data_IF_768484447396
#
_entry.id   IF_768484447396
#
_cell.length_a   1.000
_cell.length_b   1.000
_cell.length_c   1.000
_cell.angle_alpha   90.00
_cell.angle_beta   90.00
_cell.angle_gamma   90.00
#
_symmetry.space_group_name_H-M   'P 1'
#
loop_
_entity.id
_entity.type
_entity.pdbx_description
1 polymer ?
#
# COMPACT_ATOMS: atom_id res chain seq x y z
N UNK A 1 21.36 57.99 -83.35
CA UNK A 1 21.53 56.11 -82.97
C UNK A 1 21.86 55.90 -81.47
N UNK A 2 21.31 55.79 -81.03
CA UNK A 2 21.16 56.05 -79.15
C UNK A 2 21.11 54.79 -78.64
N UNK A 3 22.17 54.24 -78.61
CA UNK A 3 22.22 52.13 -77.50
C UNK A 3 21.59 52.63 -76.44
N UNK A 4 20.46 52.31 -75.88
CA UNK A 4 20.21 52.28 -74.37
C UNK A 4 20.63 50.96 -73.73
N UNK A 5 21.17 51.38 -72.54
CA UNK A 5 21.96 49.91 -71.65
C UNK A 5 20.70 49.91 -70.81
N UNK A 6 20.01 48.70 -70.74
CA UNK A 6 19.67 48.08 -69.71
C UNK A 6 20.14 47.66 -68.81
N UNK A 7 20.24 48.18 -67.80
CA UNK A 7 20.78 47.87 -65.84
C UNK A 7 20.04 46.93 -65.77
N UNK A 8 20.07 45.56 -65.43
CA UNK A 8 19.41 44.49 -64.42
C UNK A 8 20.39 44.94 -62.92
N UNK A 9 19.05 45.20 -62.18
CA UNK A 9 19.42 45.00 -60.87
C UNK A 9 18.91 43.80 -60.38
N UNK A 10 20.04 43.02 -60.29
CA UNK A 10 19.77 41.86 -59.56
C UNK A 10 19.69 41.88 -57.98
N UNK A 11 18.59 41.42 -57.29
CA UNK A 11 17.77 41.78 -55.84
C UNK A 11 17.75 40.42 -55.07
N UNK A 12 19.02 40.05 -54.97
CA UNK A 12 19.47 38.72 -54.08
C UNK A 12 18.52 39.00 -52.84
N UNK A 13 17.43 38.43 -52.51
CA UNK A 13 17.02 37.90 -52.00
C UNK A 13 18.04 36.55 -50.13
N UNK A 14 18.25 37.50 -49.57
CA UNK A 14 18.82 36.58 -48.65
C UNK A 14 18.03 35.97 -47.81
N UNK A 15 17.64 34.33 -48.14
CA UNK A 15 16.84 33.64 -47.26
C UNK A 15 17.50 32.72 -46.11
N UNK A 16 17.00 34.01 -45.25
CA UNK A 16 17.65 33.29 -43.59
C UNK A 16 17.26 31.99 -43.38
N UNK A 17 17.49 30.67 -43.36
CA UNK A 17 16.55 29.45 -42.63
C UNK A 17 16.36 29.83 -41.00
N UNK A 18 15.39 30.31 -40.77
CA UNK A 18 14.75 30.21 -39.66
C UNK A 18 14.59 28.83 -39.08
N UNK A 19 15.51 28.66 -38.40
CA UNK A 19 15.49 27.69 -37.68
C UNK A 19 14.91 27.02 -36.62
N UNK A 20 13.65 27.11 -36.74
CA UNK A 20 12.46 26.45 -35.53
C UNK A 20 13.09 26.55 -34.07
N UNK A 21 13.94 26.64 -33.22
CA UNK A 21 14.60 25.81 -32.15
C UNK A 21 13.07 25.34 -31.44
N UNK A 22 12.72 23.97 -31.88
CA UNK A 22 11.75 23.70 -31.01
C UNK A 22 12.28 23.49 -29.46
N UNK A 23 11.64 24.27 -28.77
CA UNK A 23 12.04 24.37 -27.18
C UNK A 23 11.17 23.28 -26.62
N UNK A 24 11.62 22.06 -26.61
CA UNK A 24 11.35 20.79 -25.92
C UNK A 24 11.32 21.37 -24.53
N UNK A 25 10.12 22.09 -23.78
CA UNK A 25 9.67 21.83 -21.98
C UNK A 25 10.17 20.59 -21.90
N UNK A 26 11.22 19.90 -21.65
CA UNK A 26 10.93 19.08 -20.62
C UNK A 26 9.94 19.49 -19.66
N UNK A 27 8.82 18.23 -19.58
CA UNK A 27 8.17 18.36 -18.43
C UNK A 27 9.10 17.71 -17.43
N UNK A 28 9.53 18.24 -16.66
CA UNK A 28 10.33 17.37 -15.17
C UNK A 28 9.32 16.93 -14.39
N UNK A 29 8.09 15.32 -15.12
CA UNK A 29 7.49 15.13 -14.07
C UNK A 29 7.95 15.25 -12.60
N UNK A 30 7.77 15.84 -12.25
CA UNK A 30 7.93 15.21 -10.51
C UNK A 30 7.62 13.87 -10.28
N UNK A 31 8.46 13.08 -10.20
CA UNK A 31 8.86 11.63 -9.70
C UNK A 31 8.36 12.07 -8.24
N UNK A 32 7.34 11.86 -7.84
CA UNK A 32 7.64 11.16 -5.72
C UNK A 32 8.58 10.76 -5.98
N UNK A 33 9.18 12.02 -4.36
CA UNK A 33 10.54 11.54 -4.03
C UNK A 33 10.17 10.01 -3.22
N UNK A 34 10.82 9.19 -4.11
CA UNK A 34 10.75 7.50 -3.43
C UNK A 34 11.43 7.62 -2.24
N UNK A 35 9.91 7.37 -1.50
CA UNK A 35 10.03 7.32 0.07
C UNK A 35 10.83 6.40 0.44
N UNK A 36 11.62 5.78 1.84
CA UNK A 36 11.89 4.56 1.97
C UNK A 36 10.58 4.14 2.40
N UNK A 37 10.80 2.64 2.22
CA UNK A 37 9.53 1.85 2.82
C UNK A 37 10.10 1.49 4.38
N UNK A 38 8.84 1.68 5.12
CA UNK A 38 9.04 1.29 6.83
C UNK A 38 7.92 0.86 7.07
N UNK A 39 8.26 -0.35 7.97
CA UNK A 39 7.47 -0.65 8.68
C UNK A 39 6.81 -0.04 10.23
N UNK A 40 5.36 0.44 10.37
CA UNK A 40 5.13 1.46 11.58
C UNK A 40 5.00 0.22 12.83
N UNK A 41 5.21 1.49 13.80
CA UNK A 41 4.61 -0.07 14.69
C UNK A 41 3.70 1.07 15.43
N UNK A 42 2.81 0.98 16.61
CA UNK A 42 1.29 1.13 17.18
C UNK A 42 1.96 2.72 17.43
N UNK A 43 2.91 3.42 17.67
CA UNK A 43 3.05 4.19 18.08
C UNK A 43 3.56 5.54 16.98
N UNK A 44 3.63 4.83 16.27
CA UNK A 44 3.24 6.42 14.47
C UNK A 44 1.94 5.71 13.70
N UNK A 45 0.75 5.14 14.63
CA UNK A 45 -0.44 4.71 13.73
C UNK A 45 -1.29 5.70 14.79
N UNK A 46 -1.84 6.70 14.11
CA UNK A 46 -2.99 7.28 15.08
C UNK A 46 -4.17 7.51 14.45
N UNK A 47 -5.40 8.06 15.01
CA UNK A 47 -6.34 8.26 14.28
C UNK A 47 -6.82 9.14 12.88
N UNK A 48 -5.37 9.77 12.79
CA UNK A 48 -5.51 10.34 11.37
C UNK A 48 -5.22 9.31 10.30
N UNK A 49 -4.16 8.07 10.16
CA UNK A 49 -4.00 6.94 9.44
C UNK A 49 -4.77 5.71 9.89
N UNK A 50 -5.71 5.39 11.01
CA UNK A 50 -6.12 4.45 10.75
C UNK A 50 -7.53 4.78 11.75
N UNK A 51 -9.03 4.80 11.34
CA UNK A 51 -10.14 5.26 11.93
C UNK A 51 -10.07 4.13 13.92
N UNK A 52 -10.64 5.01 14.31
CA UNK A 52 -11.00 4.92 15.31
C UNK A 52 -12.00 3.57 15.71
N UNK A 53 -12.96 3.54 14.80
CA UNK A 53 -14.13 2.33 14.58
C UNK A 53 -14.30 1.92 13.17
N UNK A 54 -14.29 0.96 13.02
CA UNK A 54 -14.24 -0.05 11.96
C UNK A 54 -15.40 -0.54 11.78
N UNK A 55 -15.98 -0.59 10.48
CA UNK A 55 -16.79 -1.21 10.26
C UNK A 55 -17.12 -2.77 9.36
N UNK A 56 -17.79 -4.00 10.66
CA UNK A 56 -17.55 -5.44 9.97
C UNK A 56 -19.26 -5.83 9.98
N UNK A 57 -19.72 -6.88 9.34
CA UNK A 57 -20.99 -6.98 9.24
C UNK A 57 -22.05 -6.26 10.07
N UNK A 58 -22.14 -5.19 9.49
CA UNK A 58 -23.15 -4.12 9.79
C UNK A 58 -23.10 -3.93 11.46
N UNK A 59 -22.00 -4.14 12.17
CA UNK A 59 -21.53 -3.46 13.43
C UNK A 59 -19.90 -2.62 13.18
N UNK A 60 -19.98 -1.34 14.17
CA UNK A 60 -18.65 -0.98 14.26
C UNK A 60 -17.99 -1.34 15.77
N UNK A 61 -16.57 -1.83 15.32
CA UNK A 61 -15.69 -1.97 16.12
C UNK A 61 -14.60 -1.08 16.74
N UNK A 62 -14.56 -1.02 18.07
CA UNK A 62 -12.98 0.09 18.48
C UNK A 62 -12.10 -0.31 17.96
N UNK A 63 -11.22 0.34 17.59
CA UNK A 63 -9.75 -0.27 17.52
C UNK A 63 -8.83 0.22 18.45
N UNK A 64 -8.02 -0.65 18.84
CA UNK A 64 -6.80 -1.01 19.88
C UNK A 64 -5.77 -0.47 19.31
N UNK A 65 -5.74 0.79 19.28
CA UNK A 65 -4.57 1.61 18.88
C UNK A 65 -2.97 0.78 19.56
N UNK A 66 -2.97 0.40 20.29
CA UNK A 66 -2.07 -0.06 21.18
C UNK A 66 -1.42 -1.32 20.13
N UNK A 67 -2.22 -2.16 19.32
CA UNK A 67 -2.79 -3.44 19.02
C UNK A 67 -2.51 -3.11 17.34
N UNK A 68 -1.48 -2.64 16.53
CA UNK A 68 -1.60 -2.47 15.69
C UNK A 68 -0.13 -2.25 15.04
N UNK A 69 0.11 -2.42 14.14
CA UNK A 69 1.00 -2.13 13.25
C UNK A 69 0.71 -2.23 11.90
N UNK A 70 2.29 -2.16 10.60
CA UNK A 70 1.29 -1.59 9.51
C UNK A 70 2.90 -1.16 8.58
N UNK A 71 3.17 -0.80 7.12
CA UNK A 71 3.59 -0.45 6.43
C UNK A 71 3.45 1.05 6.09
N UNK A 72 4.15 1.69 5.68
CA UNK A 72 3.97 2.62 4.68
C UNK A 72 5.35 2.67 3.41
N UNK A 73 4.49 2.06 2.33
CA UNK A 73 5.55 2.40 0.87
C UNK A 73 5.86 3.05 0.72
N UNK A 74 7.08 3.33 -0.70
CA UNK A 74 7.95 4.01 -0.82
C UNK A 74 7.15 5.16 -1.66
N UNK A 75 6.15 5.37 -2.23
CA UNK A 75 4.98 5.90 -2.67
C UNK A 75 3.48 6.60 -2.01
N UNK A 76 3.98 6.37 -0.93
CA UNK A 76 3.09 6.80 0.34
C UNK A 76 1.57 5.79 0.48
N UNK A 77 1.65 4.70 0.35
CA UNK A 77 0.80 3.90 0.29
C UNK A 77 0.64 3.15 1.41
N UNK A 78 -0.27 2.49 2.03
CA UNK A 78 -0.44 2.13 3.64
C UNK A 78 -1.12 0.65 3.55
N UNK A 79 -0.72 0.03 4.05
CA UNK A 79 -0.28 -1.56 4.71
C UNK A 79 -1.25 -1.47 6.28
N UNK A 80 -2.36 -1.38 7.34
CA UNK A 80 -2.21 -0.92 8.58
C UNK A 80 -2.97 -1.69 8.92
N UNK A 81 -2.57 -3.04 10.03
CA UNK A 81 -3.51 -3.80 10.78
C UNK A 81 -3.52 -3.80 11.95
N UNK A 82 -4.97 -3.43 12.87
CA UNK A 82 -5.39 -3.27 14.07
C UNK A 82 -5.88 -4.15 14.94
N UNK A 83 -5.98 -4.90 15.93
CA UNK A 83 -7.15 -5.42 16.57
C UNK A 83 -8.19 -4.37 17.00
N UNK A 84 -9.55 -5.44 16.96
CA UNK A 84 -10.49 -4.71 17.75
C UNK A 84 -11.11 -5.40 18.50
N UNK A 85 -11.92 -4.26 19.19
CA UNK A 85 -12.89 -5.07 20.62
C UNK A 85 -14.19 -5.51 19.50
N UNK A 86 -14.06 -6.86 19.63
CA UNK A 86 -14.75 -8.00 18.64
C UNK A 86 -16.08 -8.37 19.56
N UNK A 87 -16.25 -7.82 21.14
CA UNK A 87 -16.87 -8.57 22.21
C UNK A 87 -18.15 -8.23 21.40
N UNK A 88 -18.39 -7.13 20.68
CA UNK A 88 -20.66 -6.84 20.22
C UNK A 88 -20.48 -8.12 19.38
N UNK A 89 -19.82 -9.04 18.83
CA UNK A 89 -20.17 -9.86 17.54
C UNK A 89 -20.34 -11.71 18.47
N UNK A 90 -20.71 -12.19 17.75
CA UNK A 90 -21.75 -13.79 17.75
C UNK A 90 -20.29 -14.54 18.21
N UNK A 91 -20.12 -15.40 19.14
CA UNK A 91 -19.27 -16.25 18.73
C UNK A 91 -18.89 -16.66 18.44
N UNK A 92 -19.35 -17.48 16.71
CA UNK A 92 -18.75 -17.75 15.64
C UNK A 92 -17.92 -16.86 14.51
N UNK A 93 -18.13 -15.40 15.05
CA UNK A 93 -17.98 -14.29 14.38
C UNK A 93 -16.48 -13.93 14.68
N UNK A 94 -16.76 -13.73 16.15
CA UNK A 94 -15.64 -13.73 17.06
C UNK A 94 -14.14 -14.87 16.86
N UNK A 95 -14.58 -15.30 16.88
CA UNK A 95 -13.40 -16.77 16.08
C UNK A 95 -12.73 -16.21 15.09
N UNK A 96 -13.33 -15.58 14.09
CA UNK A 96 -13.04 -15.94 12.72
C UNK A 96 -12.34 -13.83 12.91
N UNK A 97 -13.16 -12.71 13.04
CA UNK A 97 -12.83 -11.59 13.24
C UNK A 97 -12.07 -10.93 14.66
N UNK A 98 -10.82 -11.22 14.78
CA UNK A 98 -10.10 -10.52 15.70
C UNK A 98 -8.98 -9.24 15.62
N UNK A 99 -9.01 -8.88 13.83
CA UNK A 99 -8.58 -7.80 13.79
C UNK A 99 -9.09 -6.89 12.59
N UNK A 100 -8.76 -5.80 11.92
CA UNK A 100 -9.08 -5.41 10.87
C UNK A 100 -7.59 -5.12 9.82
N UNK A 101 -7.94 -4.88 8.43
CA UNK A 101 -6.51 -4.68 7.58
C UNK A 101 -7.18 -3.41 6.58
N UNK A 102 -6.67 -2.26 6.88
CA UNK A 102 -6.79 -1.64 5.71
C UNK A 102 -5.83 -1.85 4.76
N UNK A 103 -5.47 -1.68 3.36
CA UNK A 103 -5.20 -2.05 2.52
C UNK A 103 -4.84 -1.41 0.89
N UNK A 104 -4.09 -0.47 0.76
CA UNK A 104 -4.36 0.60 -0.68
C UNK A 104 -3.60 0.01 -1.44
N UNK A 105 -2.88 -1.37 -1.26
CA UNK A 105 -2.30 -1.83 -2.73
C UNK A 105 -2.53 -3.30 -2.96
N UNK A 106 -2.04 -3.49 -3.65
CA UNK A 106 -2.74 -5.00 -4.15
C UNK A 106 -1.25 -6.05 -3.82
N UNK A 107 -1.51 -7.04 -2.58
CA UNK A 107 -0.80 -7.40 -1.51
C UNK A 107 -0.57 -9.03 -2.48
N UNK A 108 0.64 -9.77 -2.15
CA UNK A 108 0.76 -11.12 -2.24
C UNK A 108 0.62 -11.45 -0.48
N UNK A 109 -0.55 -12.47 0.19
CA UNK A 109 -0.22 -12.88 1.44
C UNK A 109 -0.53 -14.26 1.67
N UNK A 110 0.06 -15.12 2.80
CA UNK A 110 0.04 -16.31 2.41
C UNK A 110 0.13 -16.90 1.54
N UNK A 111 0.71 -16.02 0.03
CA UNK A 111 0.83 -17.14 -1.15
C UNK A 111 -0.30 -17.02 -2.48
N UNK A 112 -1.17 -16.04 -1.59
CA UNK A 112 -2.30 -15.69 -2.70
C UNK A 112 -2.58 -14.23 -2.51
N UNK A 113 -2.98 -13.76 -3.93
CA UNK A 113 -3.37 -12.30 -4.20
C UNK A 113 -4.38 -11.44 -3.26
N UNK A 114 -4.33 -10.42 -2.73
CA UNK A 114 -5.23 -9.52 -2.03
C UNK A 114 -5.13 -8.12 -2.49
N UNK A 115 -6.45 -8.04 -2.80
CA UNK A 115 -6.69 -6.63 -3.42
C UNK A 115 -7.03 -5.55 -2.52
N UNK A 116 -6.64 -4.20 -2.87
CA UNK A 116 -6.99 -3.13 -2.26
C UNK A 116 -8.37 -3.19 -1.66
N UNK A 117 -8.56 -2.99 -0.33
CA UNK A 117 -9.59 -2.73 0.06
C UNK A 117 -9.29 -3.04 1.96
N UNK A 118 -10.83 -3.08 2.51
CA UNK A 118 -11.07 -3.30 3.78
C UNK A 118 -11.57 -4.67 4.27
N UNK A 119 -10.73 -5.15 5.39
CA UNK A 119 -11.21 -6.46 5.51
C UNK A 119 -11.05 -6.87 7.33
N UNK A 120 -11.74 -7.58 7.62
CA UNK A 120 -11.79 -8.68 8.95
C UNK A 120 -10.44 -9.46 8.36
N UNK A 121 -10.18 -10.12 10.07
CA UNK A 121 -9.33 -11.27 9.52
C UNK A 121 -8.59 -11.99 11.20
N UNK A 122 -8.26 -12.77 10.85
CA UNK A 122 -7.92 -13.50 12.44
C UNK A 122 -7.26 -14.64 12.30
N UNK A 123 -6.10 -15.31 13.18
CA UNK A 123 -5.71 -16.29 13.07
C UNK A 123 -6.56 -17.65 13.61
N UNK A 124 -5.99 -18.50 13.62
CA UNK A 124 -7.10 -19.79 14.23
C UNK A 124 -6.37 -21.05 14.55
N UNK A 125 -6.90 -21.46 15.69
CA UNK A 125 -6.21 -22.94 15.74
C UNK A 125 -5.86 -23.37 14.64
N UNK A 126 -4.86 -24.51 14.59
CA UNK A 126 -4.51 -25.52 13.98
C UNK A 126 -3.37 -24.99 12.99
N UNK A 127 -2.77 -23.55 12.78
CA UNK A 127 -2.26 -22.66 11.94
C UNK A 127 -2.73 -22.23 10.37
N UNK A 128 -3.85 -21.54 10.79
CA UNK A 128 -5.23 -21.27 9.76
C UNK A 128 -5.36 -18.96 9.95
N UNK A 129 -4.95 -18.96 8.87
CA UNK A 129 -4.97 -17.55 8.62
C UNK A 129 -6.05 -17.08 7.64
N UNK A 130 -7.15 -16.20 7.99
CA UNK A 130 -8.23 -15.84 7.26
C UNK A 130 -8.72 -14.66 7.24
N UNK A 131 -9.03 -14.38 6.06
CA UNK A 131 -9.41 -12.81 5.57
C UNK A 131 -10.77 -13.02 5.08
N UNK A 132 -11.43 -12.03 5.52
CA UNK A 132 -12.79 -11.73 5.07
C UNK A 132 -13.08 -10.26 4.68
N UNK A 133 -14.16 -9.56 3.81
CA UNK A 133 -14.87 -8.83 3.13
C UNK A 133 -15.45 -8.52 4.53
N UNK A 134 -15.67 -7.20 4.59
CA UNK A 134 -16.83 -6.29 5.46
C UNK A 134 -18.31 -6.68 5.48
N UNK A 135 -18.50 -8.06 4.63
CA UNK A 135 -19.68 -8.69 5.06
C UNK A 135 -19.56 -10.21 5.50
N UNK A 136 -17.91 -10.22 6.17
CA UNK A 136 -17.84 -11.11 6.50
C UNK A 136 -18.09 -12.52 5.65
N UNK A 137 -17.65 -12.54 4.14
CA UNK A 137 -17.79 -13.82 3.55
C UNK A 137 -15.92 -14.14 3.43
N UNK A 138 -15.59 -15.18 3.36
CA UNK A 138 -13.96 -15.46 3.52
C UNK A 138 -13.51 -15.73 1.86
N UNK A 139 -12.85 -14.28 1.87
CA UNK A 139 -11.99 -14.10 0.77
C UNK A 139 -10.45 -14.75 0.63
N UNK A 140 -9.66 -14.59 1.71
CA UNK A 140 -8.27 -15.33 1.55
C UNK A 140 -8.29 -16.52 2.92
N UNK A 141 -7.73 -17.58 2.46
CA UNK A 141 -7.90 -18.77 3.40
C UNK A 141 -5.85 -19.38 3.46
N UNK A 142 -5.21 -18.97 4.04
CA UNK A 142 -3.66 -19.02 4.37
C UNK A 142 -3.13 -20.29 5.58
N UNK A 143 -2.19 -20.36 5.48
CA UNK A 143 -1.56 -21.46 6.41
C UNK A 143 -0.56 -20.11 7.22
N UNK A 144 -1.02 -20.02 8.55
CA UNK A 144 0.33 -19.33 9.72
C UNK A 144 1.04 -20.03 9.84
N UNK A 145 2.56 -19.26 10.02
CA UNK A 145 3.51 -20.02 10.52
C UNK A 145 3.57 -19.22 11.89
N UNK A 146 4.82 -20.36 13.18
CA UNK A 146 4.71 -19.67 14.63
C UNK A 146 6.16 -19.55 14.15
N UNK A 147 6.51 -18.15 15.12
CA UNK A 147 8.12 -18.01 15.20
C UNK A 147 8.07 -17.86 16.58
N UNK A 148 9.36 -19.13 16.83
CA UNK A 148 9.22 -19.64 18.29
C UNK A 148 10.67 -18.32 19.19
N UNK A 149 11.45 -18.17 18.11
CA UNK A 149 12.33 -17.30 17.96
C UNK A 149 11.89 -15.72 18.48
N UNK A 150 10.93 -15.16 18.10
CA UNK A 150 10.55 -14.20 18.53
C UNK A 150 10.40 -13.55 20.00
N UNK A 151 11.16 -12.80 20.18
CA UNK A 151 11.80 -12.39 21.94
C UNK A 151 10.55 -11.70 22.66
N UNK A 152 9.99 -10.65 21.76
CA UNK A 152 8.94 -9.74 22.27
C UNK A 152 7.96 -9.55 21.52
N UNK A 153 7.03 -10.60 21.48
CA UNK A 153 5.41 -11.24 21.29
C UNK A 153 4.73 -9.98 21.53
N UNK A 154 4.01 -9.47 20.90
CA UNK A 154 2.40 -8.35 21.24
C UNK A 154 1.43 -8.90 20.54
N UNK A 155 0.28 -8.25 20.89
CA UNK A 155 -1.22 -9.38 20.50
C UNK A 155 -1.06 -8.60 18.56
N UNK A 156 -0.43 -7.39 18.14
CA UNK A 156 -0.19 -7.24 16.64
C UNK A 156 1.20 -6.32 16.28
N UNK A 157 1.51 -6.54 15.42
CA UNK A 157 2.78 -5.95 14.86
C UNK A 157 2.75 -6.71 13.59
N UNK A 158 4.01 -5.43 12.69
CA UNK A 158 4.09 -6.10 11.55
C UNK A 158 5.61 -5.70 11.50
N UNK A 159 6.68 -6.65 11.06
CA UNK A 159 8.53 -6.85 10.88
C UNK A 159 8.54 -6.87 9.78
N UNK A 160 9.73 -6.24 9.18
CA UNK A 160 10.34 -6.68 8.09
C UNK A 160 11.14 -8.03 8.36
N UNK A 161 10.94 -8.76 7.34
CA UNK A 161 11.71 -10.00 6.97
C UNK A 161 12.96 -9.45 6.59
N UNK A 162 14.24 -10.93 6.48
CA UNK A 162 15.49 -10.74 6.18
C UNK A 162 15.31 -10.11 4.24
N UNK A 163 14.33 -10.33 3.57
CA UNK A 163 14.04 -10.36 2.55
C UNK A 163 13.44 -8.36 2.25
N UNK A 164 14.50 -8.19 1.20
CA UNK A 164 13.98 -7.09 1.17
C UNK A 164 12.26 -6.87 0.35
N UNK A 165 11.38 -5.45 1.29
CA UNK A 165 10.08 -5.43 0.46
C UNK A 165 8.86 -6.51 1.11
N UNK A 166 9.64 -7.95 2.16
CA UNK A 166 8.54 -8.27 2.31
C UNK A 166 8.39 -8.38 3.95
N UNK A 167 7.08 -8.60 4.38
CA UNK A 167 7.05 -8.74 5.73
C UNK A 167 6.13 -9.88 6.06
N UNK A 168 6.27 -9.79 7.51
CA UNK A 168 5.61 -10.60 8.98
C UNK A 168 4.61 -9.95 9.60
N UNK A 169 2.66 -9.67 9.48
CA UNK A 169 1.78 -9.58 9.95
C UNK A 169 2.08 -10.80 11.04
N UNK A 170 2.14 -10.04 12.19
CA UNK A 170 1.94 -11.19 13.88
C UNK A 170 0.67 -10.88 14.36
N UNK A 171 0.09 -11.85 15.00
CA UNK A 171 -0.42 -12.59 16.22
C UNK A 171 -0.04 -12.80 17.45
N UNK A 172 0.63 -12.66 18.19
CA UNK A 172 1.40 -12.81 19.63
C UNK A 172 2.48 -13.44 18.34
N UNK A 173 3.08 -15.03 18.28
CA UNK A 173 3.93 -15.59 17.70
C UNK A 173 3.53 -15.99 16.10
N UNK A 174 2.18 -16.10 15.91
CA UNK A 174 1.88 -16.79 14.79
C UNK A 174 1.87 -15.24 13.74
N UNK A 175 2.11 -16.31 12.32
CA UNK A 175 2.22 -14.67 11.12
C UNK A 175 2.08 -14.89 10.36
N UNK A 176 1.80 -14.55 9.16
CA UNK A 176 1.66 -14.17 7.70
C UNK A 176 2.74 -13.72 7.23
N UNK A 177 3.05 -14.11 6.24
CA UNK A 177 4.16 -13.15 5.23
C UNK A 177 3.91 -12.67 3.71
N UNK A 178 3.88 -11.55 3.68
CA UNK A 178 3.23 -10.23 2.64
C UNK A 178 4.16 -9.59 2.15
N UNK A 179 3.75 -9.27 0.74
CA UNK A 179 4.83 -8.12 -0.12
C UNK A 179 3.49 -7.52 -1.00
N UNK A 180 4.00 -6.13 -1.42
CA UNK A 180 3.05 -5.84 -2.47
C UNK A 180 3.85 -6.21 -3.53
N UNK A 181 2.22 -6.82 -4.36
CA UNK A 181 2.01 -7.56 -5.56
C UNK A 181 3.25 -6.28 -6.70
N UNK A 182 3.40 -6.81 -7.71
CA UNK A 182 3.92 -6.18 -9.01
C UNK A 182 3.15 -6.20 -9.95
#
# INVERSE_FOLDING_TARGET
MARFAKLFVFLTVLLLPFTLRHMQTAMAGNSPAEGKEVALKSADITSKLFPERVFFRGQNAPVQFRNTGGVRFADDFYVLAGMVDNSGYSTGIREKYQAYLLNEVTLEMGGQTLKPGAYGFGFREGGKFLIMDIGANDVLNATSQRDAELKRPVPMQVLTTSTASSYRLYAGRDYVEFHRAH
#
